data_IF_867600859904
#
_entry.id   IF_867600859904
#
_cell.length_a   1.000
_cell.length_b   1.000
_cell.length_c   1.000
_cell.angle_alpha   90.00
_cell.angle_beta   90.00
_cell.angle_gamma   90.00
#
_symmetry.space_group_name_H-M   'P 1'
#
loop_
_entity.id
_entity.type
_entity.pdbx_description
1 polymer ?
#
# COMPACT_ATOMS: atom_id res chain seq x y z
N UNK A 1 14.64 -5.07 -18.07
CA UNK A 1 14.72 -6.14 -18.40
C UNK A 1 13.43 -6.65 -19.57
N UNK A 2 13.83 -6.18 -20.73
CA UNK A 2 12.51 -6.22 -22.11
C UNK A 2 11.76 -7.80 -22.04
N UNK A 3 10.57 -7.10 -22.23
CA UNK A 3 9.58 -8.12 -22.66
C UNK A 3 9.27 -8.60 -24.32
N UNK A 4 10.26 -7.97 -24.97
CA UNK A 4 10.42 -8.38 -26.15
C UNK A 4 11.51 -9.80 -26.17
N UNK A 5 12.46 -9.61 -25.25
CA UNK A 5 13.18 -10.97 -25.29
C UNK A 5 12.23 -12.23 -25.04
N UNK A 6 10.83 -12.11 -24.22
CA UNK A 6 10.21 -13.35 -23.92
C UNK A 6 9.43 -14.13 -24.67
N UNK A 7 8.88 -12.73 -25.96
CA UNK A 7 7.79 -13.57 -26.77
C UNK A 7 8.89 -14.51 -27.25
N UNK A 8 8.19 -16.01 -27.38
CA UNK A 8 8.65 -17.03 -28.05
C UNK A 8 7.90 -17.99 -28.74
N UNK A 9 7.91 -18.73 -29.92
CA UNK A 9 7.11 -19.36 -30.55
C UNK A 9 6.36 -20.32 -29.67
N UNK A 10 5.03 -20.39 -30.08
CA UNK A 10 3.92 -21.55 -29.57
C UNK A 10 4.20 -22.59 -28.77
N UNK A 11 5.46 -23.20 -28.43
CA UNK A 11 5.54 -24.34 -28.48
C UNK A 11 7.26 -24.45 -27.08
N UNK A 12 7.13 -23.37 -26.50
CA UNK A 12 8.39 -23.38 -25.49
C UNK A 12 7.89 -23.01 -24.29
N UNK A 13 8.62 -23.44 -23.31
CA UNK A 13 8.23 -22.97 -21.34
C UNK A 13 8.26 -21.55 -21.57
N UNK A 14 7.06 -20.98 -21.07
CA UNK A 14 6.99 -19.16 -21.09
C UNK A 14 8.37 -19.17 -19.73
N UNK A 15 9.01 -18.08 -20.42
CA UNK A 15 9.68 -16.64 -19.59
C UNK A 15 9.14 -15.63 -18.95
N UNK A 16 9.60 -16.11 -17.71
CA UNK A 16 8.87 -15.38 -16.83
C UNK A 16 7.35 -15.10 -17.16
N UNK A 17 7.30 -16.34 -16.62
CA UNK A 17 5.16 -16.34 -17.20
C UNK A 17 4.90 -15.76 -18.33
N UNK A 18 5.40 -15.16 -18.83
CA UNK A 18 5.29 -14.42 -20.37
C UNK A 18 4.86 -16.06 -21.43
N UNK A 19 3.10 -15.57 -22.00
CA UNK A 19 2.38 -17.01 -22.64
C UNK A 19 3.00 -16.37 -24.31
N UNK A 20 2.91 -15.02 -24.77
CA UNK A 20 2.42 -14.62 -26.05
C UNK A 20 2.66 -13.44 -25.99
N UNK A 21 2.56 -12.85 -27.21
CA UNK A 21 2.53 -11.37 -27.44
C UNK A 21 0.99 -10.51 -26.87
N UNK A 22 0.36 -9.64 -26.22
CA UNK A 22 -0.13 -8.94 -25.82
C UNK A 22 -1.18 -8.55 -27.19
N UNK A 23 -2.47 -8.75 -27.36
CA UNK A 23 -3.27 -7.97 -28.34
C UNK A 23 -3.15 -6.64 -28.66
N UNK A 24 -2.66 -5.69 -27.39
CA UNK A 24 -2.78 -4.38 -27.58
C UNK A 24 -1.29 -4.17 -28.31
N UNK A 25 -0.37 -4.82 -28.20
CA UNK A 25 1.54 -4.55 -29.00
C UNK A 25 1.02 -3.64 -30.16
N UNK A 26 -0.68 -4.08 -30.60
CA UNK A 26 -0.82 -3.83 -32.83
C UNK A 26 -1.28 -2.59 -32.36
N UNK A 27 -1.81 -1.83 -31.30
CA UNK A 27 -2.44 -0.56 -31.14
C UNK A 27 -1.59 0.70 -31.18
N UNK A 28 -1.90 1.52 -32.44
CA UNK A 28 -0.49 2.71 -32.62
C UNK A 28 -0.41 3.34 -31.71
N UNK A 29 0.76 3.54 -30.90
CA UNK A 29 0.97 4.66 -29.77
C UNK A 29 1.09 4.04 -28.52
N UNK A 30 0.18 2.57 -28.35
CA UNK A 30 0.46 1.75 -27.02
C UNK A 30 1.33 0.70 -27.13
N UNK A 31 2.56 0.63 -26.15
CA UNK A 31 3.31 -0.22 -25.23
C UNK A 31 3.01 -0.72 -23.98
N UNK A 32 2.23 -1.96 -24.03
CA UNK A 32 2.58 -2.70 -22.68
C UNK A 32 3.21 -2.44 -21.84
N UNK A 33 4.41 -1.66 -21.90
CA UNK A 33 5.55 -1.60 -20.32
C UNK A 33 5.29 -0.08 -20.19
N UNK A 34 4.87 0.53 -21.49
CA UNK A 34 5.21 2.32 -21.20
C UNK A 34 3.80 3.26 -21.32
N UNK A 35 2.74 2.46 -21.36
CA UNK A 35 1.22 3.24 -21.76
C UNK A 35 0.42 2.53 -20.59
N UNK A 36 0.31 1.52 -19.81
CA UNK A 36 -0.31 1.63 -18.57
C UNK A 36 -0.04 2.07 -17.91
N UNK A 37 -0.89 2.84 -17.28
CA UNK A 37 -0.91 3.58 -15.94
C UNK A 37 -0.34 2.68 -14.55
N UNK A 38 0.06 3.59 -14.10
CA UNK A 38 0.72 2.78 -12.82
C UNK A 38 -0.54 2.29 -11.88
N UNK A 39 -0.68 1.21 -11.34
CA UNK A 39 -1.64 -0.06 -10.51
C UNK A 39 -2.06 0.92 -9.20
N UNK A 40 -2.46 1.93 -8.62
CA UNK A 40 -2.46 2.07 -7.40
C UNK A 40 -2.77 1.53 -6.04
N UNK A 41 -3.14 0.46 -6.48
CA UNK A 41 -3.65 -0.69 -5.93
C UNK A 41 -2.66 -1.66 -5.38
N UNK A 42 -1.82 -1.96 -6.38
CA UNK A 42 -0.61 -2.50 -6.11
C UNK A 42 0.70 -1.82 -5.78
N UNK A 43 0.98 -0.61 -6.49
CA UNK A 43 1.76 0.00 -5.61
C UNK A 43 1.50 0.52 -4.54
N UNK A 44 0.36 1.21 -4.18
CA UNK A 44 0.13 1.80 -2.75
C UNK A 44 -0.65 0.53 -1.59
N UNK A 45 -1.66 -0.15 -1.68
CA UNK A 45 -2.22 -0.88 -1.27
C UNK A 45 -1.52 -2.25 -0.99
N UNK A 46 -0.51 -3.42 -1.65
CA UNK A 46 -0.12 -4.21 -1.69
C UNK A 46 1.22 -4.02 -1.28
N UNK A 47 1.56 -3.16 -1.84
CA UNK A 47 3.25 -2.20 -2.16
C UNK A 47 3.44 -1.55 -0.78
N UNK A 48 3.26 -0.11 -0.96
CA UNK A 48 4.04 0.94 0.60
C UNK A 48 3.19 0.55 1.62
N UNK A 49 1.77 0.65 1.29
CA UNK A 49 1.32 0.82 3.17
C UNK A 49 1.56 -0.22 4.15
N UNK A 50 1.58 -1.47 3.64
CA UNK A 50 1.82 -2.18 4.53
C UNK A 50 3.24 -2.38 4.96
N UNK A 51 4.22 -2.07 4.20
CA UNK A 51 5.16 -1.97 4.76
C UNK A 51 5.47 -0.39 6.02
N UNK A 52 4.70 0.52 5.54
CA UNK A 52 5.06 1.82 6.34
C UNK A 52 4.15 1.05 8.04
N UNK A 53 2.94 0.61 7.68
CA UNK A 53 2.00 -0.43 8.58
C UNK A 53 2.53 -1.16 9.52
N UNK A 54 3.81 -1.72 9.24
CA UNK A 54 4.50 -3.07 10.09
C UNK A 54 5.67 -1.68 10.59
N UNK A 55 6.17 -0.91 10.00
CA UNK A 55 7.20 -0.16 10.65
C UNK A 55 6.55 0.99 11.71
N UNK A 56 5.30 1.38 11.53
CA UNK A 56 4.09 1.58 12.93
C UNK A 56 4.23 0.65 13.98
N UNK A 57 3.86 -0.60 13.55
CA UNK A 57 3.67 -1.57 14.66
C UNK A 57 4.75 -2.36 15.24
N UNK A 58 5.99 -1.89 14.83
CA UNK A 58 7.11 -2.19 15.13
C UNK A 58 7.68 -1.45 16.03
N UNK A 59 7.26 0.27 15.70
CA UNK A 59 8.15 1.18 16.47
C UNK A 59 7.45 1.22 18.23
N UNK A 60 5.75 0.90 17.62
CA UNK A 60 4.64 0.61 18.81
C UNK A 60 5.37 -0.57 20.01
N UNK A 61 5.71 -2.01 19.43
CA UNK A 61 5.75 -3.22 20.11
C UNK A 61 7.15 -2.45 20.69
N UNK A 62 8.40 -1.78 20.05
CA UNK A 62 9.91 -1.73 20.65
C UNK A 62 9.78 -0.46 21.75
N UNK A 63 8.97 0.30 21.63
CA UNK A 63 8.43 1.49 22.73
C UNK A 63 7.46 1.13 23.98
N UNK A 64 7.13 -0.36 23.62
CA UNK A 64 6.34 -0.93 24.95
C UNK A 64 4.91 -0.24 24.94
N UNK A 65 4.12 0.26 23.92
CA UNK A 65 2.84 0.88 23.78
C UNK A 65 1.91 0.26 23.72
N UNK A 66 2.04 -1.11 22.76
CA UNK A 66 1.13 -1.84 22.81
C UNK A 66 1.60 -3.56 23.02
N UNK A 67 0.58 -4.32 23.28
CA UNK A 67 1.03 -5.64 23.02
C UNK A 67 -0.12 -6.52 22.08
N UNK A 68 0.64 -7.26 21.48
CA UNK A 68 -0.14 -7.94 20.65
C UNK A 68 -1.63 -8.27 20.26
N UNK A 69 -2.23 -8.70 21.69
CA UNK A 69 -3.62 -8.81 22.36
C UNK A 69 -3.94 -7.76 22.14
N UNK A 70 -3.34 -6.35 22.55
CA UNK A 70 -4.07 -5.32 22.58
C UNK A 70 -4.12 -4.39 21.12
N UNK A 71 -3.58 -4.70 20.65
CA UNK A 71 -3.62 -4.59 19.07
C UNK A 71 -4.68 -5.50 18.06
N UNK A 72 -4.89 -6.79 18.61
CA UNK A 72 -5.87 -7.46 17.73
C UNK A 72 -7.07 -6.78 18.41
N UNK A 73 -7.03 -6.69 20.24
CA UNK A 73 -8.60 -6.55 20.51
C UNK A 73 -8.74 -5.09 19.95
N UNK A 74 -8.39 -4.22 19.86
CA UNK A 74 -8.52 -2.95 19.46
C UNK A 74 -9.38 -3.06 17.73
N UNK A 75 -8.47 -3.57 17.23
CA UNK A 75 -8.97 -3.91 15.72
C UNK A 75 -10.55 -4.75 15.74
N UNK A 76 -10.27 -5.86 16.48
CA UNK A 76 -11.44 -6.21 16.70
C UNK A 76 -12.56 -6.04 17.48
N UNK A 77 -12.40 -4.86 18.48
CA UNK A 77 -13.67 -3.90 18.80
C UNK A 77 -14.21 -2.24 18.33
N UNK A 78 -13.01 -2.19 16.78
CA UNK A 78 -13.38 -0.97 16.48
C UNK A 78 -15.04 -1.18 15.51
N UNK A 79 -15.45 -0.36 15.27
CA UNK A 79 -16.56 -0.38 14.53
C UNK A 79 -16.27 0.60 12.83
N UNK A 80 -16.12 -0.09 11.88
CA UNK A 80 -15.58 -0.08 10.43
C UNK A 80 -16.79 0.81 10.34
N UNK A 81 -17.96 1.09 10.64
CA UNK A 81 -18.59 1.44 9.85
C UNK A 81 -19.09 0.68 8.59
N UNK A 82 -20.20 1.36 7.73
CA UNK A 82 -21.08 0.40 6.78
C UNK A 82 -20.13 0.30 5.41
N UNK A 83 -19.31 1.60 5.24
CA UNK A 83 -18.26 1.60 4.16
C UNK A 83 -17.11 0.78 4.09
N UNK A 84 -16.66 -0.06 5.12
CA UNK A 84 -15.00 -0.05 5.27
C UNK A 84 -15.57 -1.64 6.01
N UNK A 85 -16.80 -2.09 6.99
CA UNK A 85 -17.48 -3.53 7.24
C UNK A 85 -16.56 -4.35 6.56
N UNK A 86 -16.75 -4.77 5.16
CA UNK A 86 -16.52 -5.59 4.15
C UNK A 86 -15.18 -5.74 3.96
N UNK A 87 -14.42 -4.86 4.21
CA UNK A 87 -12.97 -4.54 4.47
C UNK A 87 -12.23 -4.53 5.42
N UNK A 88 -12.82 -5.36 6.47
CA UNK A 88 -12.29 -5.20 7.77
C UNK A 88 -10.94 -6.26 7.37
N UNK A 89 -9.91 -5.55 8.30
CA UNK A 89 -8.13 -5.93 8.12
C UNK A 89 -8.55 -7.66 9.02
N UNK A 90 -7.61 -8.52 8.57
CA UNK A 90 -7.69 -9.51 9.34
C UNK A 90 -6.85 -9.34 10.35
N UNK A 91 -6.99 -10.38 11.21
CA UNK A 91 -5.97 -10.47 12.32
C UNK A 91 -4.52 -10.54 12.10
N UNK A 92 -4.28 -9.38 13.11
CA UNK A 92 -2.37 -9.29 13.05
C UNK A 92 -2.28 -10.09 14.15
N UNK A 93 -1.28 -10.95 13.65
CA UNK A 93 -0.35 -12.09 14.27
C UNK A 93 1.10 -11.37 14.61
N UNK A 94 1.44 -11.51 15.78
CA UNK A 94 3.05 -11.55 15.89
C UNK A 94 3.72 -11.77 15.37
N UNK A 95 3.85 -13.24 14.45
CA UNK A 95 4.16 -13.51 12.98
C UNK A 95 4.65 -12.51 11.84
N UNK A 96 3.48 -11.83 11.99
CA UNK A 96 3.62 -10.71 10.64
C UNK A 96 4.52 -9.83 10.88
N UNK A 97 4.89 -9.78 12.14
CA UNK A 97 6.08 -8.35 12.50
C UNK A 97 7.18 -9.24 12.22
N UNK A 98 7.14 -10.34 12.55
CA UNK A 98 8.35 -11.10 12.57
C UNK A 98 8.73 -11.67 11.20
N UNK A 99 8.09 -11.80 10.09
CA UNK A 99 7.90 -12.39 8.96
C UNK A 99 8.05 -11.49 7.58
N UNK A 100 7.55 -9.93 8.37
CA UNK A 100 7.86 -8.65 8.07
C UNK A 100 6.62 -8.42 6.45
N UNK A 101 5.47 -9.26 6.80
CA UNK A 101 4.44 -9.17 6.17
C UNK A 101 3.15 -9.36 6.55
N UNK A 102 2.32 -8.27 6.27
CA UNK A 102 0.63 -8.33 7.00
C UNK A 102 -0.25 -8.96 5.42
N UNK A 103 -0.70 -9.94 6.27
CA UNK A 103 -1.60 -10.69 5.35
C UNK A 103 -2.90 -10.02 5.23
N UNK A 104 -3.61 -10.22 4.33
CA UNK A 104 -4.91 -9.40 3.84
C UNK A 104 -4.92 -9.27 2.32
N UNK A 105 -6.23 -8.86 1.24
CA UNK A 105 -6.32 -7.95 0.07
C UNK A 105 -6.03 -7.07 0.31
N UNK A 106 -5.29 -6.14 -0.74
CA UNK A 106 -5.32 -4.79 -0.50
C UNK A 106 -6.53 -3.96 -0.42
N UNK A 107 -7.80 -3.74 -0.52
CA UNK A 107 -8.74 -3.16 0.27
C UNK A 107 -8.54 -3.40 1.99
N UNK A 108 -8.79 -4.77 2.33
CA UNK A 108 -8.11 -4.56 3.71
C UNK A 108 -6.76 -4.11 4.43
N UNK A 109 -5.97 -4.03 3.70
CA UNK A 109 -4.35 -3.29 3.67
C UNK A 109 -4.78 -1.58 3.91
N UNK A 110 -5.51 -1.39 2.70
CA UNK A 110 -5.74 0.11 2.87
C UNK A 110 -6.70 0.55 3.66
N UNK A 111 -7.87 -0.45 4.22
CA UNK A 111 -8.46 -0.13 5.00
C UNK A 111 -7.57 -0.13 6.52
N UNK A 112 -7.17 -0.44 6.47
CA UNK A 112 -6.22 -0.61 7.92
C UNK A 112 -5.44 1.00 8.22
N UNK A 113 -4.67 0.47 6.78
CA UNK A 113 -4.12 1.85 7.18
C UNK A 113 -4.15 3.56 6.99
N UNK A 114 -5.95 3.45 6.35
CA UNK A 114 -6.40 4.54 6.33
C UNK A 114 -6.99 4.86 7.45
N UNK A 115 -7.38 3.98 8.42
CA UNK A 115 -8.04 3.92 9.64
C UNK A 115 -7.14 3.94 10.89
N UNK A 116 -5.89 3.38 11.01
CA UNK A 116 -4.70 3.56 11.91
C UNK A 116 -5.11 4.73 12.48
N UNK A 117 -4.85 5.91 12.88
CA UNK A 117 -5.31 7.17 13.11
C UNK A 117 -6.13 6.90 14.78
N UNK A 118 -7.24 6.14 14.06
CA UNK A 118 -8.75 6.55 14.71
C UNK A 118 -8.79 5.25 15.99
N UNK A 119 -8.04 4.41 15.43
CA UNK A 119 -7.98 2.65 15.79
C UNK A 119 -6.73 2.29 16.65
N UNK A 120 -5.69 3.28 17.06
CA UNK A 120 -4.91 3.73 17.72
C UNK A 120 -4.41 4.71 18.21
N UNK A 121 -5.52 5.34 18.39
CA UNK A 121 -5.74 7.42 18.58
C UNK A 121 -4.99 7.31 20.23
N UNK A 122 -4.52 6.27 21.34
CA UNK A 122 -4.36 6.59 22.73
C UNK A 122 -2.95 6.31 22.25
N UNK A 123 -1.73 6.35 21.35
CA UNK A 123 -0.75 5.75 20.90
C UNK A 123 0.02 6.35 19.90
N UNK A 124 -0.91 7.10 18.69
CA UNK A 124 -0.15 7.69 17.53
C UNK A 124 0.58 8.41 17.65
N UNK A 125 0.67 9.72 18.26
CA UNK A 125 1.54 10.64 18.80
C UNK A 125 2.41 9.99 19.43
N UNK A 126 2.78 8.94 19.85
CA UNK A 126 3.87 8.34 20.57
C UNK A 126 5.44 7.58 19.45
N UNK A 127 4.36 7.76 17.89
CA UNK A 127 5.27 6.87 16.99
C UNK A 127 6.37 8.13 16.00
N UNK A 128 6.81 8.62 16.56
CA UNK A 128 7.71 9.65 16.60
C UNK A 128 8.36 9.38 15.40
N UNK A 129 8.90 8.53 15.00
CA UNK A 129 9.84 7.92 13.82
C UNK A 129 8.81 7.33 12.52
N UNK A 130 7.97 6.94 13.08
CA UNK A 130 7.41 6.66 11.66
C UNK A 130 5.65 6.96 11.51
N UNK A 131 5.28 8.51 12.32
CA UNK A 131 3.69 9.05 11.92
C UNK A 131 4.41 9.93 10.98
N UNK A 132 5.47 10.67 10.48
CA UNK A 132 5.57 11.90 9.49
C UNK A 132 5.68 10.92 8.13
N UNK A 133 6.28 9.66 8.39
CA UNK A 133 6.40 9.26 6.88
C UNK A 133 4.60 8.59 6.70
N UNK A 134 4.13 8.03 8.09
CA UNK A 134 3.15 7.77 7.83
C UNK A 134 1.64 8.82 6.65
N UNK A 135 1.62 10.01 7.80
CA UNK A 135 1.38 11.14 7.49
C UNK A 135 1.29 11.96 6.26
N UNK A 136 2.35 12.01 5.54
CA UNK A 136 3.06 12.40 4.27
C UNK A 136 2.70 11.12 2.74
N UNK A 137 2.70 9.77 3.43
CA UNK A 137 2.23 8.88 2.52
C UNK A 137 0.43 8.87 2.10
N UNK A 138 -0.37 9.07 3.58
CA UNK A 138 -1.73 9.11 4.08
C UNK A 138 -1.62 10.39 3.01
N UNK A 139 -1.53 11.58 3.22
CA UNK A 139 -1.84 12.69 2.27
C UNK A 139 -1.50 12.31 0.81
N UNK A 140 -0.50 11.93 0.21
CA UNK A 140 -0.13 11.32 -1.47
C UNK A 140 -1.44 10.51 -1.73
N UNK A 141 -1.76 9.38 -0.87
CA UNK A 141 -2.96 8.60 -1.21
C UNK A 141 -3.81 9.38 -1.48
N UNK A 142 -4.45 10.05 -0.78
CA UNK A 142 -5.48 10.83 -0.57
C UNK A 142 -5.83 11.73 -2.13
N UNK A 143 -4.68 12.19 -2.61
CA UNK A 143 -4.69 12.90 -3.60
C UNK A 143 -4.93 11.97 -4.84
N UNK A 144 -3.87 10.71 -4.75
CA UNK A 144 -4.13 9.74 -5.61
C UNK A 144 -5.34 8.87 -5.59
N UNK A 145 -5.92 8.25 -4.42
CA UNK A 145 -7.20 8.21 -4.67
C UNK A 145 -8.84 8.83 -5.13
N UNK A 146 -8.59 9.93 -4.93
CA UNK A 146 -9.15 11.13 -4.86
C UNK A 146 -10.56 11.18 -6.06
N UNK A 147 -11.30 10.88 -6.53
CA UNK A 147 -12.61 10.80 -7.51
C UNK A 147 -12.46 11.57 -8.64
N UNK A 148 -11.79 13.03 -8.30
CA UNK A 148 -11.52 13.87 -8.91
C UNK A 148 -10.21 14.37 -8.82
N UNK A 149 -9.30 15.07 -10.14
CA UNK A 149 -8.15 15.33 -10.17
C UNK A 149 -8.01 16.50 -10.31
N UNK A 150 -7.22 17.69 -10.01
CA UNK A 150 -7.04 19.24 -10.32
C UNK A 150 -5.70 18.89 -10.83
N UNK A 151 -5.55 19.48 -11.78
CA UNK A 151 -3.50 19.68 -12.34
C UNK A 151 -2.75 21.06 -11.72
N UNK A 152 -4.13 21.66 -10.87
CA UNK A 152 -3.40 22.34 -9.78
C UNK A 152 -2.94 21.99 -8.76
N UNK A 153 -2.88 20.21 -8.42
CA UNK A 153 -2.27 19.87 -7.25
C UNK A 153 -1.19 18.98 -8.01
N UNK A 154 -0.72 19.22 -8.88
CA UNK A 154 0.78 18.65 -9.24
C UNK A 154 1.92 19.18 -8.59
N UNK A 155 1.99 20.32 -8.82
CA UNK A 155 3.01 20.84 -7.96
C UNK A 155 3.14 20.73 -6.54
N UNK A 156 2.22 20.19 -5.63
CA UNK A 156 2.06 19.79 -4.57
C UNK A 156 2.14 18.64 -4.00
N UNK A 157 1.54 17.48 -4.80
CA UNK A 157 1.99 16.10 -4.83
C UNK A 157 3.45 15.69 -5.35
N UNK A 158 3.98 16.21 -5.89
CA UNK A 158 5.59 16.62 -6.52
C UNK A 158 6.46 16.68 -5.29
N UNK A 159 5.85 18.07 -4.43
CA UNK A 159 6.65 18.18 -3.20
C UNK A 159 6.26 17.31 -1.59
N UNK A 160 5.14 16.54 -1.67
CA UNK A 160 4.68 15.07 -0.95
C UNK A 160 5.58 14.31 -1.71
N UNK A 161 6.09 13.86 -2.39
CA UNK A 161 6.88 13.00 -3.21
C UNK A 161 8.46 12.88 -2.87
N UNK A 162 8.47 14.54 -2.97
CA UNK A 162 9.75 15.05 -2.83
C UNK A 162 10.19 14.20 -0.83
N UNK A 163 9.21 15.11 -0.47
CA UNK A 163 9.14 14.85 1.17
C UNK A 163 9.16 13.31 1.33
N UNK A 164 8.44 12.36 1.21
CA UNK A 164 8.69 11.08 1.16
C UNK A 164 9.97 10.23 1.24
N UNK A 165 10.42 10.62 -0.18
CA UNK A 165 11.89 10.11 -0.37
C UNK A 165 12.79 10.62 0.60
N UNK A 166 12.86 11.60 1.31
CA UNK A 166 13.29 12.15 2.06
C UNK A 166 13.70 11.14 3.30
N UNK A 167 11.93 11.44 3.82
CA UNK A 167 12.02 10.41 5.11
C UNK A 167 12.11 9.12 5.39
N UNK A 168 12.46 8.36 4.11
CA UNK A 168 12.73 7.33 4.08
C UNK A 168 13.83 6.71 3.82
#
# INVERSE_FOLDING_TARGET
MYVQQAVKPFNTKPVAGVVGESPLSHLIGFHPIKSLPNDLMHDFAEGVCPLIILAMLKEASAKRLMTYDQIEQKMNTFNYGMNDHSNKPPKIRAKHLTNNRIIGSASQKLCLFKLIPIIFDDVIDQLTNTLDIYTCLREIISYTYSTKFRKSWLPYLDSLTTRFQSLM
#
